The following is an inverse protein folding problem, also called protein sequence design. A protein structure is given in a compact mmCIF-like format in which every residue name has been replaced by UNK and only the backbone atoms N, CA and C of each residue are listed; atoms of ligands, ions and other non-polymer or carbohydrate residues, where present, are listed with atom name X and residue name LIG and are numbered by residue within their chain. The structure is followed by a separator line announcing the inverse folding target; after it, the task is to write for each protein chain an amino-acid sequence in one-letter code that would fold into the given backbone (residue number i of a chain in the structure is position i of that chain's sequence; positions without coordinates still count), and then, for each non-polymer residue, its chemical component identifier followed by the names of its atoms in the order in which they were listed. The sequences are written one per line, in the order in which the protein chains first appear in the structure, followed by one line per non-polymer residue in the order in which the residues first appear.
data_IF_598165968101
#
_entry.id   IF_598165968101
#
_cell.length_a   1.000
_cell.length_b   1.000
_cell.length_c   1.000
_cell.angle_alpha   90.00
_cell.angle_beta   90.00
_cell.angle_gamma   90.00
#
_symmetry.space_group_name_H-M   'P 1'
#
loop_
_entity.id
_entity.type
_entity.pdbx_description
1 polymer ?
#
# COMPACT_ATOMS: atom_id res chain seq x y z
N UNK A 1 -8.78 -0.76 10.07
CA UNK A 1 -8.23 -0.21 8.91
C UNK A 1 -8.67 -0.59 7.90
N UNK A 2 -9.20 -1.63 7.58
CA UNK A 2 -9.16 -2.66 5.79
C UNK A 2 -10.34 -1.86 5.77
N UNK A 3 -11.44 -1.58 6.58
CA UNK A 3 -12.75 -0.80 6.50
C UNK A 3 -12.32 0.46 5.84
N UNK A 4 -11.49 1.18 6.14
CA UNK A 4 -11.35 2.68 6.04
C UNK A 4 -11.45 3.53 7.19
N UNK A 5 -11.90 2.93 8.03
CA UNK A 5 -12.02 3.43 9.50
C UNK A 5 -10.78 4.31 9.68
N UNK A 6 -10.29 5.10 9.44
CA UNK A 6 -8.83 5.83 9.60
C UNK A 6 -8.68 6.45 11.06
N UNK A 7 -10.01 7.36 10.89
CA UNK A 7 -9.98 7.80 12.60
C UNK A 7 -9.76 7.03 13.75
N UNK A 8 -10.73 5.73 13.48
CA UNK A 8 -10.84 4.84 14.88
C UNK A 8 -9.15 4.50 15.30
N UNK A 9 -8.57 3.64 13.63
CA UNK A 9 -7.35 3.15 13.62
C UNK A 9 -5.83 3.84 13.92
N UNK A 10 -6.10 5.40 13.94
CA UNK A 10 -5.12 6.60 14.50
C UNK A 10 -5.42 6.21 16.17
N UNK A 11 -7.10 6.54 16.52
CA UNK A 11 -7.11 6.22 18.13
C UNK A 11 -6.28 4.93 18.44
N UNK A 12 -6.78 4.25 18.28
CA UNK A 12 -5.62 2.75 18.57
C UNK A 12 -4.27 2.45 18.40
N UNK A 13 -3.66 3.50 17.84
CA UNK A 13 -2.34 3.27 17.87
C UNK A 13 -1.51 4.64 18.60
N UNK A 14 -2.61 5.75 18.91
CA UNK A 14 -2.06 6.43 19.46
C UNK A 14 -2.47 5.44 20.96
N UNK A 15 -3.40 5.19 21.39
CA UNK A 15 -3.26 4.52 22.50
C UNK A 15 -2.17 3.31 22.70
N UNK A 16 -1.94 2.55 21.71
CA UNK A 16 -1.16 1.47 21.67
C UNK A 16 0.33 2.18 21.75
N UNK A 17 0.92 3.62 21.39
CA UNK A 17 2.16 4.52 21.87
C UNK A 17 1.68 4.74 23.06
N UNK A 18 0.29 4.84 24.01
CA UNK A 18 0.72 5.50 25.55
C UNK A 18 0.69 4.09 26.63
N UNK A 19 0.23 3.32 26.38
CA UNK A 19 0.92 1.74 26.27
C UNK A 19 2.01 0.69 26.25
N UNK A 20 2.47 1.32 25.25
CA UNK A 20 3.85 0.50 24.77
C UNK A 20 4.90 1.28 24.49
N UNK A 21 5.07 2.54 24.84
CA UNK A 21 5.89 3.66 24.17
C UNK A 21 7.24 2.95 23.88
N UNK A 22 7.79 1.98 24.05
CA UNK A 22 8.96 1.86 23.79
C UNK A 22 8.86 0.07 22.61
N UNK A 23 8.22 0.39 22.23
CA UNK A 23 7.69 -0.67 20.82
C UNK A 23 7.09 0.44 19.62
N UNK A 24 7.94 0.19 18.57
CA UNK A 24 7.67 1.31 16.90
C UNK A 24 6.18 0.75 16.79
N UNK A 25 5.51 -0.37 17.40
CA UNK A 25 4.47 -0.55 16.21
C UNK A 25 3.34 0.56 16.00
N UNK A 26 3.06 1.18 17.57
CA UNK A 26 1.70 2.62 17.34
C UNK A 26 2.48 3.59 16.37
N UNK A 27 3.59 4.12 16.50
CA UNK A 27 4.27 5.11 15.54
C UNK A 27 4.19 4.66 14.02
N UNK A 28 4.58 3.05 13.65
CA UNK A 28 5.01 2.69 12.73
C UNK A 28 3.74 2.36 11.87
N UNK A 29 2.70 2.16 12.35
CA UNK A 29 1.49 2.06 11.37
C UNK A 29 0.44 3.57 11.81
N UNK A 30 1.22 4.52 12.20
CA UNK A 30 0.74 5.60 12.34
C UNK A 30 1.32 6.49 10.75
N UNK A 31 2.57 5.80 10.48
CA UNK A 31 3.29 6.19 9.65
C UNK A 31 2.84 5.85 8.49
N UNK A 32 2.12 4.26 8.70
CA UNK A 32 1.47 3.66 7.45
C UNK A 32 0.44 4.66 6.91
N UNK A 33 -1.03 5.04 8.02
CA UNK A 33 -2.13 5.46 7.88
C UNK A 33 -1.52 6.76 6.84
N UNK A 34 -0.70 7.24 7.27
CA UNK A 34 -0.04 8.94 6.63
C UNK A 34 0.38 8.58 5.30
N UNK A 35 0.86 7.35 5.10
CA UNK A 35 1.32 6.84 3.62
C UNK A 35 0.35 6.99 2.98
N UNK A 36 -1.04 5.91 3.05
CA UNK A 36 -1.95 5.90 2.48
C UNK A 36 -3.12 7.53 2.50
N UNK A 37 -3.12 7.87 3.40
CA UNK A 37 -3.37 9.66 3.45
C UNK A 37 -3.12 10.30 2.39
N UNK A 38 -2.05 10.30 2.20
CA UNK A 38 -0.45 11.33 0.79
C UNK A 38 -0.81 10.91 0.19
N UNK A 39 -0.98 8.98 -0.38
CA UNK A 39 -0.82 8.83 -1.72
C UNK A 39 -2.56 9.20 -2.13
N UNK A 40 -3.56 9.68 -1.89
CA UNK A 40 -5.04 10.32 -1.85
C UNK A 40 -4.50 11.70 -2.78
N UNK A 41 -3.89 12.57 -2.07
CA UNK A 41 -3.42 13.55 -2.54
C UNK A 41 -1.78 13.87 -2.76
N UNK A 42 -1.42 13.45 -3.61
CA UNK A 42 -0.02 13.69 -3.34
C UNK A 42 -0.07 15.14 -3.82
N UNK A 43 -0.61 15.95 -3.89
CA UNK A 43 0.01 17.37 -4.23
C UNK A 43 -0.08 18.26 -3.08
N UNK A 44 -0.88 17.47 -1.66
CA UNK A 44 -0.89 18.59 -0.73
C UNK A 44 0.29 18.63 0.12
N UNK A 45 1.29 19.86 -0.27
CA UNK A 45 2.64 19.59 0.86
C UNK A 45 2.29 19.69 2.38
N UNK A 46 0.81 19.22 2.80
CA UNK A 46 0.97 19.51 4.20
C UNK A 46 0.70 17.90 4.75
N UNK A 47 0.43 16.75 3.83
CA UNK A 47 0.27 15.78 3.84
C UNK A 47 1.31 15.51 3.76
N UNK A 48 2.36 15.46 3.41
CA UNK A 48 3.70 15.49 3.13
C UNK A 48 4.67 15.53 3.85
N UNK A 49 4.37 16.99 4.76
CA UNK A 49 4.79 16.71 6.15
C UNK A 49 4.80 16.32 7.08
N UNK A 50 3.24 15.54 6.70
CA UNK A 50 2.27 14.86 8.05
C UNK A 50 3.40 13.50 7.87
N UNK A 51 3.78 13.32 6.62
CA UNK A 51 4.09 11.50 6.28
C UNK A 51 5.43 11.80 6.62
N UNK A 52 6.18 12.93 6.68
CA UNK A 52 7.56 12.92 6.84
C UNK A 52 7.72 13.11 8.74
N UNK A 53 7.04 13.55 9.32
CA UNK A 53 6.94 13.60 10.53
C UNK A 53 6.80 12.10 11.57
N UNK A 54 5.50 11.54 10.78
CA UNK A 54 5.40 10.38 11.46
C UNK A 54 6.51 9.27 10.92
N UNK A 55 7.03 9.01 9.90
CA UNK A 55 8.09 8.06 9.15
C UNK A 55 9.37 8.84 10.40
N UNK A 56 10.16 10.24 10.49
CA UNK A 56 10.96 10.63 11.63
C UNK A 56 10.52 9.93 12.93
N UNK A 57 9.54 10.67 13.37
CA UNK A 57 9.22 10.00 14.93
C UNK A 57 9.50 8.42 15.28
N UNK A 58 8.97 7.30 13.88
CA UNK A 58 8.87 6.46 14.01
C UNK A 58 9.94 5.64 13.95
N UNK A 59 10.95 6.21 13.03
CA UNK A 59 12.03 5.98 12.93
C UNK A 59 13.17 5.90 13.85
N UNK A 60 12.90 7.15 15.04
CA UNK A 60 13.88 7.06 16.27
C UNK A 60 13.52 6.44 17.03
N UNK A 61 12.29 5.65 17.16
CA UNK A 61 11.72 4.77 18.28
C UNK A 61 11.90 3.34 17.74
N UNK A 62 12.05 2.88 15.99
CA UNK A 62 12.11 2.03 15.89
C UNK A 62 13.98 1.57 16.05
N UNK A 63 14.86 2.44 15.95
CA UNK A 63 16.31 2.48 15.84
C UNK A 63 16.86 2.11 17.59
N UNK A 64 15.75 3.16 17.66
CA UNK A 64 16.37 3.00 19.87
C UNK A 64 15.66 1.36 20.35
N UNK A 65 14.41 0.98 19.98
CA UNK A 65 13.64 -0.60 19.83
C UNK A 65 14.93 -1.67 19.84
N UNK A 66 15.57 -1.18 18.12
CA UNK A 66 16.36 -2.11 17.81
C UNK A 66 17.68 -2.29 18.57
N UNK A 67 18.30 -1.48 18.78
CA UNK A 67 19.22 -0.67 19.79
C UNK A 67 19.20 -1.57 21.58
N UNK A 68 18.22 -1.66 21.76
CA UNK A 68 17.86 -2.10 22.91
C UNK A 68 17.92 -3.56 23.33
N UNK A 69 16.82 -3.62 22.22
CA UNK A 69 16.43 -5.23 22.16
C UNK A 69 16.95 -6.67 21.15
N UNK A 70 17.90 -6.18 20.91
CA UNK A 70 19.14 -6.85 19.95
C UNK A 70 18.30 -6.72 18.63
N UNK A 71 18.87 -7.16 17.72
CA UNK A 71 18.55 -7.42 16.58
C UNK A 71 17.46 -8.88 15.79
N UNK A 72 16.25 -8.41 16.75
CA UNK A 72 15.30 -8.95 16.15
C UNK A 72 14.70 -8.60 15.15
N UNK A 73 13.72 -9.63 14.30
CA UNK A 73 13.16 -10.18 13.05
C UNK A 73 12.01 -8.23 13.12
N UNK A 74 11.48 -7.99 13.66
CA UNK A 74 10.51 -7.12 14.26
C UNK A 74 11.29 -5.78 14.13
N UNK A 75 12.63 -5.81 14.51
CA UNK A 75 13.28 -4.63 14.75
C UNK A 75 13.58 -3.77 13.53
N UNK A 76 13.60 -5.40 12.51
CA UNK A 76 14.22 -5.29 11.15
C UNK A 76 13.06 -4.96 10.18
N UNK A 77 12.01 -5.65 10.15
CA UNK A 77 10.84 -5.05 9.60
C UNK A 77 10.20 -3.68 9.71
N UNK A 78 10.12 -3.43 11.34
CA UNK A 78 9.76 -1.82 11.17
C UNK A 78 10.64 -0.59 10.55
N UNK A 79 12.15 -0.84 10.56
CA UNK A 79 12.93 -0.14 10.02
C UNK A 79 12.65 -0.43 8.44
N UNK A 80 12.34 -1.45 7.79
CA UNK A 80 12.43 -2.32 6.27
C UNK A 80 11.11 -1.32 6.21
N UNK A 81 9.66 -1.29 6.69
CA UNK A 81 8.72 -0.49 6.46
C UNK A 81 8.77 0.55 6.40
N UNK A 82 8.97 1.85 7.46
CA UNK A 82 8.95 2.57 6.90
C UNK A 82 10.19 3.43 6.36
N UNK A 83 11.25 2.84 5.87
CA UNK A 83 12.39 3.18 4.55
C UNK A 83 11.54 2.68 3.38
N UNK A 84 10.34 2.04 3.05
CA UNK A 84 10.05 1.42 1.95
C UNK A 84 9.18 2.82 1.93
N UNK A 85 8.41 2.61 2.63
CA UNK A 85 6.95 4.37 2.61
C UNK A 85 8.10 5.29 1.95
N UNK A 86 9.42 5.77 3.07
CA UNK A 86 9.94 6.96 2.48
C UNK A 86 10.48 7.22 1.00
N UNK A 87 10.80 5.58 0.35
CA UNK A 87 11.31 5.27 -0.96
C UNK A 87 10.04 5.16 -1.99
N UNK A 88 8.78 5.06 -1.27
CA UNK A 88 7.71 4.91 -2.54
C UNK A 88 7.08 6.97 -2.36
N UNK A 89 7.35 7.54 -1.13
CA UNK A 89 7.42 9.07 -1.49
C UNK A 89 8.49 9.61 -2.16
N UNK A 90 9.16 9.51 -1.99
CA UNK A 90 10.73 9.73 -2.90
C UNK A 90 10.37 9.35 -4.34
N UNK A 91 10.03 8.32 -4.87
CA UNK A 91 9.50 7.44 -5.93
C UNK A 91 8.59 8.82 -6.45
N UNK A 92 7.69 9.13 -5.59
CA UNK A 92 6.20 9.53 -6.35
C UNK A 92 6.49 11.17 -6.90
N UNK A 93 7.25 11.64 -5.70
CA UNK A 93 7.93 12.63 -6.11
C UNK A 93 8.91 12.86 -6.71
N UNK A 94 9.40 11.75 -8.34
CA UNK A 94 10.28 11.93 -9.02
C UNK A 94 11.59 12.34 -8.66
N UNK A 95 12.18 11.92 -7.04
CA UNK A 95 13.05 11.71 -6.30
C UNK A 95 14.24 10.96 -6.65
N UNK A 96 14.00 10.46 -7.58
CA UNK A 96 14.52 8.92 -7.62
C UNK A 96 15.75 8.27 -7.46
N UNK A 97 16.93 8.63 -7.09
CA UNK A 97 17.98 8.51 -6.50
C UNK A 97 18.13 8.67 -4.99
N UNK A 98 17.17 9.37 -4.28
CA UNK A 98 16.74 9.65 -2.86
C UNK A 98 15.93 8.24 -2.65
N UNK A 99 14.70 8.01 -3.44
CA UNK A 99 13.61 6.48 -3.52
C UNK A 99 14.84 5.54 -3.74
N UNK A 100 15.67 5.30 -4.29
CA UNK A 100 16.51 4.41 -4.91
C UNK A 100 17.47 4.29 -3.29
N UNK A 101 17.87 4.70 -2.56
CA UNK A 101 18.69 4.88 -1.58
C UNK A 101 17.79 4.09 -0.10
N UNK A 102 16.88 4.99 -0.02
CA UNK A 102 15.87 4.54 1.29
C UNK A 102 15.24 2.93 0.73
N UNK A 103 14.97 2.59 -0.80
CA UNK A 103 14.36 1.54 -1.11
C UNK A 103 15.62 0.54 -0.97
N UNK A 104 16.61 0.56 -1.21
CA UNK A 104 18.02 -0.05 -0.77
C UNK A 104 18.34 -0.37 0.66
N UNK A 105 18.12 0.61 1.36
CA UNK A 105 17.93 0.07 3.10
C UNK A 105 16.79 -0.74 3.51
N UNK A 106 15.64 -0.56 2.75
CA UNK A 106 14.65 -0.98 3.00
C UNK A 106 14.07 -2.61 2.57
N UNK A 107 14.69 -2.50 1.24
CA UNK A 107 15.04 -4.06 1.27
C UNK A 107 15.94 -4.96 2.12
N UNK A 108 17.05 -4.46 2.47
CA UNK A 108 18.70 -5.03 3.09
C UNK A 108 17.67 -5.35 5.00
N UNK A 109 16.88 -4.34 4.92
CA UNK A 109 15.84 -4.24 6.09
C UNK A 109 15.50 -5.79 6.17
N UNK A 110 14.29 -5.71 5.32
CA UNK A 110 13.55 -6.58 5.23
C UNK A 110 14.25 -7.91 4.54
N UNK A 111 15.26 -8.11 3.79
CA UNK A 111 15.76 -9.02 3.66
C UNK A 111 16.35 -9.82 5.31
N UNK A 112 16.99 -9.09 6.50
CA UNK A 112 17.16 -9.46 7.08
C UNK A 112 16.23 -9.77 8.18
N UNK A 113 14.91 -9.28 8.33
CA UNK A 113 14.04 -9.45 8.64
C UNK A 113 13.40 -11.16 8.40
N UNK A 114 13.44 -11.55 7.05
CA UNK A 114 13.52 -13.13 6.35
C UNK A 114 14.41 -14.06 7.28
N UNK A 115 15.69 -13.22 6.95
CA UNK A 115 16.81 -14.15 7.35
C UNK A 115 16.83 -14.39 8.67
N UNK A 116 16.13 -13.84 9.72
CA UNK A 116 15.90 -14.25 10.91
C UNK A 116 14.67 -15.10 11.46
N UNK A 117 13.56 -14.32 10.62
CA UNK A 117 12.32 -15.66 10.83
C UNK A 117 11.91 -15.44 9.14
N UNK A 118 12.32 -16.82 8.62
CA UNK A 118 11.65 -17.18 7.06
C UNK A 118 9.71 -16.93 7.31
N UNK A 119 9.05 -17.08 8.38
CA UNK A 119 7.97 -17.01 8.31
C UNK A 119 7.19 -15.37 8.58
N UNK A 120 7.91 -14.59 8.69
CA UNK A 120 7.75 -13.35 8.92
C UNK A 120 7.14 -13.28 7.19
N UNK A 121 6.17 -13.19 6.99
CA UNK A 121 5.31 -13.08 6.03
C UNK A 121 5.10 -11.63 5.20
N UNK A 122 4.73 -10.85 6.00
CA UNK A 122 4.56 -9.58 5.79
C UNK A 122 5.85 -9.21 5.24
N UNK A 123 7.11 -9.55 5.25
CA UNK A 123 8.11 -8.86 5.01
C UNK A 123 8.06 -9.20 3.52
N UNK A 124 7.51 -10.13 2.72
CA UNK A 124 7.55 -10.63 1.44
C UNK A 124 6.65 -9.18 0.70
N UNK A 125 5.73 -8.86 1.22
CA UNK A 125 5.36 -7.73 0.59
C UNK A 125 5.82 -6.54 0.10
N UNK A 126 6.83 -6.03 1.45
CA UNK A 126 7.34 -4.91 1.19
C UNK A 126 8.70 -5.56 -0.55
N UNK A 127 9.38 -6.62 -0.29
CA UNK A 127 10.27 -7.23 -1.35
C UNK A 127 9.75 -7.35 -2.43
N UNK A 128 8.48 -8.08 -2.86
CA UNK A 128 7.90 -8.34 -4.09
C UNK A 128 7.31 -7.09 -4.23
N UNK A 129 7.08 -5.81 -3.38
CA UNK A 129 6.82 -4.70 -4.47
C UNK A 129 8.14 -3.79 -4.67
N UNK A 130 8.95 -3.69 -4.30
CA UNK A 130 10.97 -3.25 -4.41
C UNK A 130 11.38 -4.28 -5.53
N UNK A 131 10.85 -5.74 -5.64
CA UNK A 131 11.66 -6.66 -7.16
C UNK A 131 10.51 -6.27 -8.30
N UNK A 132 8.99 -5.80 -7.99
CA UNK A 132 8.15 -5.32 -8.71
C UNK A 132 8.54 -4.13 -9.67
N UNK A 133 8.41 -2.83 -8.97
CA UNK A 133 8.95 -1.46 -9.24
C UNK A 133 10.52 -1.60 -9.93
N UNK A 134 11.30 -2.20 -9.22
CA UNK A 134 12.36 -2.06 -10.24
C UNK A 134 12.55 -2.50 -11.25
N UNK A 135 11.64 -3.56 -11.76
CA UNK A 135 11.27 -4.55 -13.14
C UNK A 135 10.74 -3.63 -13.95
N UNK A 136 9.98 -2.45 -13.35
CA UNK A 136 9.12 -1.34 -14.35
C UNK A 136 9.84 -0.99 -14.88
N UNK A 137 11.45 -0.35 -14.37
CA UNK A 137 12.05 1.11 -14.24
C UNK A 137 12.13 1.12 -16.10
N UNK A 138 12.16 2.57 -16.69
CA UNK A 138 12.43 2.43 -18.05
C UNK A 138 13.60 3.00 -18.49
N UNK A 139 13.94 2.02 -19.27
CA UNK A 139 15.58 2.56 -20.23
C UNK A 139 16.73 2.49 -19.14
N UNK A 140 17.09 4.13 -19.16
CA UNK A 140 18.62 4.41 -18.45
C UNK A 140 18.52 3.82 -17.14
N UNK A 141 17.23 4.14 -16.39
CA UNK A 141 17.33 3.95 -14.71
C UNK A 141 16.92 2.45 -14.42
N UNK A 142 16.66 1.28 -15.49
CA UNK A 142 16.86 -0.10 -15.85
C UNK A 142 18.29 -0.32 -16.01
N UNK A 143 18.66 0.36 -16.92
CA UNK A 143 20.35 -0.23 -17.10
C UNK A 143 21.19 0.35 -15.76
N UNK A 144 20.84 1.35 -15.26
CA UNK A 144 21.80 1.32 -13.75
C UNK A 144 21.41 0.78 -12.84
N UNK A 145 20.40 0.51 -13.21
CA UNK A 145 19.70 -0.09 -11.49
C UNK A 145 20.80 -1.65 -11.76
N UNK A 146 20.59 -2.66 -13.02
CA UNK A 146 21.36 -3.21 -13.03
C UNK A 146 22.65 -3.50 -12.95
N UNK A 147 23.33 -2.25 -12.68
CA UNK A 147 24.75 -2.31 -12.95
C UNK A 147 25.15 -2.09 -11.31
N UNK A 148 24.31 -1.58 -10.64
CA UNK A 148 24.10 -1.35 -9.02
C UNK A 148 23.40 -3.05 -8.76
N UNK A 149 23.66 -3.92 -9.30
CA UNK A 149 23.30 -5.31 -8.63
C UNK A 149 21.76 -5.59 -8.35
N UNK A 150 20.87 -4.75 -9.18
CA UNK A 150 19.39 -4.86 -9.24
C UNK A 150 18.29 -5.35 -10.24
N UNK A 151 18.29 -6.98 -10.57
CA UNK A 151 17.96 -7.29 -11.13
C UNK A 151 16.11 -7.23 -10.52
N UNK A 152 15.35 -6.76 -11.48
CA UNK A 152 13.53 -6.87 -11.07
C UNK A 152 13.06 -8.03 -11.57
N UNK A 153 12.34 -8.84 -11.22
CA UNK A 153 11.40 -10.09 -11.51
C UNK A 153 10.14 -9.94 -11.43
N UNK A 154 9.11 -10.02 -12.14
CA UNK A 154 8.19 -9.46 -11.87
C UNK A 154 7.19 -11.05 -11.24
N UNK A 155 7.81 -12.23 -11.70
CA UNK A 155 7.42 -13.64 -11.46
C UNK A 155 7.89 -13.64 -9.47
N UNK A 156 8.79 -13.56 -9.40
CA UNK A 156 9.21 -13.35 -8.31
C UNK A 156 8.51 -12.73 -7.01
N UNK A 157 8.28 -11.26 -7.32
CA UNK A 157 7.66 -10.40 -6.79
C UNK A 157 6.47 -10.85 -6.82
N UNK A 158 5.50 -11.35 -7.87
CA UNK A 158 4.19 -11.24 -7.69
C UNK A 158 4.37 -12.68 -6.33
N UNK A 159 4.72 -13.95 -6.73
CA UNK A 159 5.27 -15.27 -5.76
C UNK A 159 5.02 -14.29 -4.32
N UNK A 160 6.21 -13.11 -3.96
CA UNK A 160 6.15 -12.91 -2.47
C UNK A 160 5.22 -12.35 -2.33
N UNK A 161 4.76 -11.52 -2.81
CA UNK A 161 3.15 -10.73 -2.91
C UNK A 161 2.01 -11.39 -2.15
N UNK A 162 1.92 -12.59 -3.63
CA UNK A 162 1.18 -13.69 -2.95
C UNK A 162 1.35 -14.50 -1.51
N UNK A 163 2.41 -14.44 -1.17
CA UNK A 163 2.97 -15.48 -0.24
C UNK A 163 2.10 -14.61 1.37
N UNK A 164 2.39 -13.12 0.81
CA UNK A 164 1.85 -12.21 2.40
C UNK A 164 0.62 -12.15 2.39
N UNK A 165 -0.11 -12.38 1.11
CA UNK A 165 -1.53 -12.67 1.06
C UNK A 165 -2.46 -13.51 1.62
N UNK A 166 -1.74 -14.75 1.58
CA UNK A 166 -1.73 -16.30 1.88
C UNK A 166 -1.52 -16.15 3.22
N UNK A 167 -0.51 -15.74 3.51
CA UNK A 167 0.07 -15.97 5.19
C UNK A 167 0.86 -14.70 6.22
N UNK A 168 0.92 -13.67 5.72
CA UNK A 168 0.68 -12.27 6.58
C UNK A 168 -0.04 -12.54 7.69
N UNK A 169 0.00 -11.62 8.54
CA UNK A 169 -0.19 -11.15 9.47
C UNK A 169 -1.11 -9.80 9.16
N UNK A 170 -0.17 -9.10 9.33
CA UNK A 170 -0.68 -7.53 9.38
C UNK A 170 -1.05 -6.75 8.05
N UNK A 171 -0.44 -7.42 6.96
CA UNK A 171 -0.63 -6.86 5.31
C UNK A 171 -1.64 -7.59 4.40
N UNK A 172 -1.85 -8.73 5.07
CA UNK A 172 -2.74 -10.37 4.15
C UNK A 172 -4.12 -9.60 3.61
N UNK A 173 -4.46 -8.71 3.73
CA UNK A 173 -5.67 -8.01 2.95
C UNK A 173 -5.20 -6.99 1.79
N UNK A 174 -4.13 -6.39 2.62
CA UNK A 174 -3.43 -5.19 1.69
C UNK A 174 -2.59 -6.07 0.26
N UNK A 175 -2.11 -6.88 0.66
CA UNK A 175 -1.24 -7.85 -0.32
C UNK A 175 -2.35 -8.51 -0.94
N UNK A 176 -3.63 -8.95 -0.88
CA UNK A 176 -4.78 -9.96 -1.30
C UNK A 176 -5.12 -8.78 -2.71
N UNK A 177 -5.48 -7.52 -2.19
CA UNK A 177 -5.59 -6.16 -3.20
C UNK A 177 -4.60 -5.91 -4.10
N UNK A 178 -3.50 -6.11 -3.60
CA UNK A 178 -2.28 -5.55 -4.92
C UNK A 178 -2.28 -6.90 -5.79
N UNK A 179 -2.35 -8.16 -5.27
CA UNK A 179 -2.07 -9.05 -6.32
C UNK A 179 -2.97 -9.16 -6.99
N UNK A 180 -4.49 -9.05 -6.87
CA UNK A 180 -5.80 -9.00 -7.86
C UNK A 180 -5.61 -7.43 -8.63
N UNK A 181 -5.58 -6.49 -7.97
CA UNK A 181 -5.61 -4.96 -8.81
C UNK A 181 -4.63 -4.79 -9.64
N UNK A 182 -3.16 -6.01 -9.17
CA UNK A 182 -2.26 -5.70 -9.93
C UNK A 182 -1.96 -6.90 -11.54
N UNK A 183 -3.03 -8.12 -11.28
CA UNK A 183 -2.83 -9.11 -12.09
C UNK A 183 -4.05 -8.36 -13.31
N UNK A 184 -5.35 -7.54 -12.74
CA UNK A 184 -6.18 -6.77 -13.79
C UNK A 184 -5.80 -5.75 -14.33
N UNK A 185 -4.54 -4.99 -13.59
CA UNK A 185 -4.29 -3.57 -14.41
C UNK A 185 -3.17 -4.34 -15.65
N UNK A 186 -2.64 -4.99 -15.44
CA UNK A 186 -0.98 -5.85 -16.35
C UNK A 186 -1.29 -6.64 -16.98
N UNK A 187 -2.01 -7.69 -16.64
CA UNK A 187 -2.26 -8.98 -17.17
C UNK A 187 -3.53 -9.15 -17.72
N UNK A 188 -4.65 -7.96 -17.48
CA UNK A 188 -5.98 -8.24 -17.87
C UNK A 188 -6.64 -9.39 -17.87
N UNK A 189 -6.49 -9.82 -16.57
CA UNK A 189 -6.63 -11.07 -15.29
C UNK A 189 -8.50 -10.96 -15.28
N UNK A 190 -9.87 -10.60 -15.51
CA UNK A 190 -10.86 -10.10 -14.88
C UNK A 190 -11.45 -11.79 -14.28
N UNK A 191 -10.73 -12.57 -14.83
CA UNK A 191 -11.51 -14.39 -14.75
C UNK A 191 -11.42 -14.44 -13.20
N UNK A 192 -10.00 -14.16 -12.25
CA UNK A 192 -9.53 -14.38 -11.09
C UNK A 192 -10.22 -13.77 -10.40
N UNK A 193 -9.37 -12.10 -10.84
CA UNK A 193 -9.36 -11.02 -9.85
C UNK A 193 -11.28 -10.71 -9.73
N UNK A 194 -12.21 -10.44 -10.59
CA UNK A 194 -13.29 -10.07 -10.03
C UNK A 194 -14.41 -11.12 -9.04
N UNK A 195 -14.20 -12.21 -9.59
CA UNK A 195 -14.77 -12.99 -8.02
C UNK A 195 -14.44 -12.80 -6.55
N UNK A 196 -12.59 -12.50 -6.62
CA UNK A 196 -12.08 -12.57 -5.62
C UNK A 196 -11.96 -11.04 -4.82
N UNK A 197 -12.19 -9.83 -5.97
CA UNK A 197 -12.16 -8.90 -5.60
C UNK A 197 -14.10 -8.33 -4.47
N UNK A 198 -14.90 -9.26 -5.35
CA UNK A 198 -16.65 -9.21 -4.92
C UNK A 198 -16.29 -10.08 -3.33
N UNK A 199 -15.33 -10.91 -3.44
CA UNK A 199 -15.23 -11.69 -1.99
C UNK A 199 -14.46 -10.70 -0.90
N UNK A 200 -13.39 -10.01 -1.37
CA UNK A 200 -13.01 -9.07 -0.48
C UNK A 200 -14.20 -7.84 -0.20
N UNK A 201 -14.81 -7.45 -1.30
CA UNK A 201 -15.70 -6.31 -0.90
C UNK A 201 -16.89 -7.20 0.33
N UNK A 202 -17.47 -8.05 0.45
CA UNK A 202 -17.76 -8.89 0.49
C UNK A 202 -17.73 -9.23 2.47
N UNK A 203 -16.55 -8.96 2.35
CA UNK A 203 -15.93 -8.78 4.10
C UNK A 203 -15.83 -7.96 3.83
N UNK A 204 -15.02 -6.75 3.00
CA UNK A 204 -15.01 -5.29 3.85
C UNK A 204 -15.58 -4.44 2.96
N UNK A 205 -17.03 -4.36 3.20
CA UNK A 205 -17.88 -3.54 2.00
C UNK A 205 -18.08 -2.10 2.70
N UNK A 206 -17.28 -1.78 3.65
CA UNK A 206 -16.99 0.01 3.59
C UNK A 206 -15.69 -0.17 2.95
N UNK A 207 -15.12 -0.73 2.55
CA UNK A 207 -13.89 -0.48 1.64
C UNK A 207 -14.06 -0.01 0.53
N UNK A 208 -14.19 1.20 -0.19
CA UNK A 208 -14.36 1.95 -0.98
C UNK A 208 -13.59 1.65 -2.20
N UNK A 209 -11.88 1.26 -2.09
CA UNK A 209 -11.37 1.62 -2.99
C UNK A 209 -11.29 -0.02 -3.72
N UNK A 210 -11.78 -1.09 -3.25
CA UNK A 210 -12.50 -2.15 -3.66
C UNK A 210 -13.48 -1.69 -4.35
N UNK A 211 -14.40 -1.37 -3.87
CA UNK A 211 -15.68 -1.23 -4.39
C UNK A 211 -15.68 0.11 -5.89
N UNK A 212 -14.77 0.67 -5.77
CA UNK A 212 -14.46 1.58 -6.59
C UNK A 212 -13.66 0.54 -8.49
N UNK A 213 -12.99 -0.33 -7.65
CA UNK A 213 -11.87 -1.17 -8.59
C UNK A 213 -13.71 -1.76 -9.42
N UNK A 214 -14.27 -2.69 -8.89
CA UNK A 214 -15.92 -3.18 -8.87
C UNK A 214 -16.30 -2.47 -10.34
N UNK A 215 -16.93 -1.44 -9.69
CA UNK A 215 -17.46 0.05 -10.06
C UNK A 215 -16.64 0.09 -11.78
N UNK A 216 -15.67 0.93 -11.44
CA UNK A 216 -14.84 1.03 -12.85
C UNK A 216 -15.07 -0.44 -13.75
N UNK A 217 -14.36 -1.45 -13.46
CA UNK A 217 -14.89 -2.49 -14.06
C UNK A 217 -16.12 -2.77 -15.12
N UNK A 218 -17.31 -2.99 -14.03
CA UNK A 218 -18.63 -2.51 -14.49
C UNK A 218 -18.43 -2.18 -15.58
N UNK A 219 -18.32 -0.36 -15.69
CA UNK A 219 -17.98 0.88 -16.09
C UNK A 219 -17.50 0.17 -17.68
N UNK A 220 -16.29 -0.32 -17.60
CA UNK A 220 -15.61 -0.64 -18.54
C UNK A 220 -16.31 -1.95 -19.68
N UNK A 221 -16.49 -2.54 -19.32
CA UNK A 221 -17.41 -3.62 -19.89
C UNK A 221 -18.92 -3.29 -19.96
N UNK A 222 -19.54 -2.39 -19.79
CA UNK A 222 -20.74 -2.27 -20.23
C UNK A 222 -21.82 -2.56 -19.63
N UNK A 223 -21.70 -2.85 -18.32
CA UNK A 223 -22.56 -2.70 -17.36
C UNK A 223 -23.09 -1.70 -16.44
N UNK A 224 -23.06 -0.59 -16.62
CA UNK A 224 -23.32 0.29 -16.74
C UNK A 224 -23.93 0.58 -15.42
N UNK A 225 -25.33 0.20 -15.65
CA UNK A 225 -26.60 0.43 -14.15
C UNK A 225 -25.67 -0.18 -12.73
N UNK A 226 -24.55 -1.70 -12.87
CA UNK A 226 -24.26 -1.95 -11.61
C UNK A 226 -22.57 -1.24 -11.35
N UNK A 227 -22.46 -0.42 -12.42
CA UNK A 227 -21.34 1.00 -11.81
C UNK A 227 -21.97 1.78 -10.93
N UNK A 228 -23.41 2.29 -11.28
CA UNK A 228 -24.20 3.11 -10.37
C UNK A 228 -24.19 2.92 -8.89
N UNK A 229 -25.43 1.46 -9.64
CA UNK A 229 -25.26 0.58 -7.73
C UNK A 229 -24.19 1.08 -6.92
N UNK A 230 -23.01 0.50 -7.44
CA UNK A 230 -21.67 0.31 -6.67
C UNK A 230 -21.21 1.67 -5.71
N UNK A 231 -21.24 2.60 -6.73
CA UNK A 231 -20.91 4.26 -7.03
C UNK A 231 -22.21 5.14 -5.65
N UNK A 232 -23.26 4.42 -5.77
CA UNK A 232 -24.32 5.41 -5.01
C UNK A 232 -24.40 4.39 -3.31
N UNK A 233 -23.98 3.30 -3.13
CA UNK A 233 -23.26 2.55 -2.25
C UNK A 233 -22.57 3.62 -1.26
N UNK A 234 -21.77 4.26 -2.13
CA UNK A 234 -20.54 4.64 -0.96
C UNK A 234 -21.31 5.95 -0.10
N UNK A 235 -20.29 6.00 0.68
CA UNK A 235 -20.43 7.19 2.09
C UNK A 235 -19.45 8.38 0.94
N UNK A 236 -20.13 9.61 1.79
CA UNK A 236 -18.55 10.38 1.70
C UNK A 236 -18.39 11.26 2.46
N UNK A 237 -18.48 10.18 4.20
CA UNK A 237 -17.69 10.54 5.16
C UNK A 237 -16.45 10.66 5.05
N UNK A 238 -15.74 9.48 4.46
CA UNK A 238 -14.12 9.60 4.33
C UNK A 238 -13.53 10.60 3.05
N UNK A 239 -14.76 12.03 2.44
CA UNK A 239 -14.16 12.44 1.12
C UNK A 239 -13.18 13.36 1.74
N UNK A 240 -13.26 13.78 2.55
CA UNK A 240 -12.13 14.71 3.43
C UNK A 240 -10.62 14.02 3.08
N UNK A 241 -10.86 12.59 3.69
CA UNK A 241 -9.03 12.19 4.03
C UNK A 241 -8.78 11.61 2.70
N UNK A 242 -9.59 11.13 1.84
CA UNK A 242 -9.69 10.56 0.77
C UNK A 242 -10.27 10.79 -0.37
N UNK A 243 -9.88 11.85 -1.01
CA UNK A 243 -10.49 12.72 -1.85
C UNK A 243 -10.71 12.29 -3.15
N UNK A 244 -9.05 11.10 -3.27
CA UNK A 244 -9.17 10.44 -4.76
C UNK A 244 -10.13 9.29 -4.85
N UNK A 245 -10.79 8.49 -3.70
CA UNK A 245 -12.14 7.85 -3.78
C UNK A 245 -12.88 8.43 -4.30
N UNK A 246 -13.86 9.57 -3.29
CA UNK A 246 -14.52 10.24 -3.83
C UNK A 246 -14.78 11.09 -5.03
N UNK A 247 -13.24 11.60 -5.71
CA UNK A 247 -13.47 11.90 -6.81
C UNK A 247 -13.74 10.92 -7.97
N UNK A 248 -12.85 9.54 -7.91
CA UNK A 248 -13.47 8.34 -8.76
C UNK A 248 -14.44 8.06 -8.74
N UNK A 249 -15.02 8.30 -7.53
CA UNK A 249 -16.98 8.00 -7.36
C UNK A 249 -17.50 8.48 -8.42
N UNK A 250 -17.36 10.10 -8.19
CA UNK A 250 -18.25 11.40 -8.91
C UNK A 250 -17.77 11.18 -10.69
N UNK A 251 -16.49 10.79 -10.96
CA UNK A 251 -16.16 10.23 -12.15
C UNK A 251 -17.23 9.05 -13.36
N UNK A 252 -16.90 8.19 -12.59
CA UNK A 252 -17.74 6.90 -12.87
C UNK A 252 -19.06 7.33 -12.32
N UNK A 253 -19.66 7.72 -11.99
CA UNK A 253 -20.75 7.93 -11.80
C UNK A 253 -21.29 8.93 -13.38
N UNK A 254 -20.56 9.83 -13.52
CA UNK A 254 -20.57 11.35 -14.80
C UNK A 254 -20.43 10.38 -15.84
N UNK A 255 -19.50 9.43 -15.89
CA UNK A 255 -19.48 8.71 -17.48
C UNK A 255 -20.36 7.67 -17.37
N UNK A 256 -21.05 7.02 -16.40
CA UNK A 256 -21.88 6.50 -16.77
C UNK A 256 -23.64 7.34 -17.17
N UNK A 257 -23.66 7.84 -16.35
CA UNK A 257 -25.21 8.66 -16.83
C UNK A 257 -24.83 9.20 -18.48
N UNK A 258 -23.68 9.41 -18.78
CA UNK A 258 -23.59 10.32 -19.98
C UNK A 258 -23.75 8.95 -20.84
N UNK A 259 -23.03 7.47 -20.83
CA UNK A 259 -23.54 6.49 -21.52
C UNK A 259 -24.85 6.31 -21.45
N UNK A 260 -25.55 6.49 -20.16
CA UNK A 260 -27.25 6.07 -20.66
C UNK A 260 -28.13 6.96 -21.30
N UNK A 261 -27.30 8.29 -21.74
CA UNK A 261 -28.11 9.00 -22.31
C UNK A 261 -27.99 9.28 -24.23
N UNK A 262 -27.23 8.83 -24.80
CA UNK A 262 -26.99 8.09 -26.08
C UNK A 262 -27.81 6.70 -26.33
#
# INVERSE_FOLDING_TARGET
MYNLHFEQAEKTFVEAQSEFPDYPHGYVYQAYIAAIVYSMDRKDDSLEQILNRHIEQASEVAEDYKDRMEETADSHFYLGLLRGIKALAHATNRSYIKAYWDGRKAKSDLEKTVDLNPEYYDAYLGLGLFQYYVALLPGVLKFFAKLLGFEGDRYKAMQQIELSAEEGQYFRVEAEFLTHSTRYFLEGDTTTTIPALKKMYEEYPENQAIGLLLAYHYRRYGFIQKCIDYCKSFTDEHGRILPLITNLKYYNLAVSYYDLNQ
#
